data_IF_231936050067
#
_entry.id   IF_231936050067
#
_cell.length_a   1.000
_cell.length_b   1.000
_cell.length_c   1.000
_cell.angle_alpha   90.00
_cell.angle_beta   90.00
_cell.angle_gamma   90.00
#
_symmetry.space_group_name_H-M   'P 1'
#
loop_
_entity.id
_entity.type
_entity.pdbx_description
1 polymer ?
#
# COMPACT_ATOMS: atom_id res chain seq x y z
N UNK A 1 0.29 26.14 -2.89
CA UNK A 1 -0.46 25.04 -1.69
C UNK A 1 -1.90 24.49 -2.47
N UNK A 2 -2.41 23.60 -3.17
CA UNK A 2 -3.46 23.66 -3.35
C UNK A 2 -4.50 22.21 -2.82
N UNK A 3 -5.69 22.39 -3.01
CA UNK A 3 -6.41 21.16 -2.66
C UNK A 3 -5.68 19.76 -2.65
N UNK A 4 -6.04 18.98 -2.20
CA UNK A 4 -5.09 17.64 -2.08
C UNK A 4 -5.89 16.79 -2.39
N UNK A 5 -6.73 16.15 -3.37
CA UNK A 5 -7.63 15.22 -3.63
C UNK A 5 -6.77 13.74 -2.83
N UNK A 6 -7.32 13.69 -2.05
CA UNK A 6 -6.92 11.82 -1.05
C UNK A 6 -8.43 10.88 -1.23
N UNK A 7 -8.32 9.80 -2.15
CA UNK A 7 -9.80 9.07 -1.57
C UNK A 7 -9.09 7.67 -1.57
N UNK A 8 -9.16 6.98 -0.17
CA UNK A 8 -9.08 6.07 -0.04
C UNK A 8 -10.49 5.15 -0.36
N UNK A 9 -10.70 3.86 -1.00
CA UNK A 9 -11.53 3.10 -1.11
C UNK A 9 -11.55 1.45 -0.36
N UNK A 10 -11.96 0.99 0.20
CA UNK A 10 -11.54 0.18 0.53
C UNK A 10 -12.87 -1.12 -0.28
N UNK A 11 -11.76 -2.02 -1.09
CA UNK A 11 -12.37 -3.06 -1.99
C UNK A 11 -12.92 -4.21 -1.51
N UNK A 12 -12.22 -4.78 -0.07
CA UNK A 12 -12.48 -5.85 0.85
C UNK A 12 -11.48 -5.90 1.89
N UNK A 13 -11.96 -6.48 2.68
CA UNK A 13 -11.91 -6.56 4.45
C UNK A 13 -10.15 -6.50 4.05
N UNK A 14 -9.17 -7.11 3.47
CA UNK A 14 -7.81 -7.03 3.82
C UNK A 14 -7.40 -6.12 2.52
N UNK A 15 -8.38 -5.17 1.47
CA UNK A 15 -7.68 -4.64 0.10
C UNK A 15 -8.22 -3.10 0.07
N UNK A 16 -7.36 -2.18 -0.56
CA UNK A 16 -7.97 -0.57 -0.20
C UNK A 16 -7.09 -0.04 -1.83
N UNK A 17 -7.70 0.77 -2.13
CA UNK A 17 -7.51 1.88 -3.30
C UNK A 17 -7.15 2.94 -2.69
N UNK A 18 -5.82 3.55 -3.10
CA UNK A 18 -5.54 4.77 -2.66
C UNK A 18 -5.78 5.79 -4.07
N UNK A 19 -6.85 6.57 -4.62
CA UNK A 19 -6.92 7.21 -5.54
C UNK A 19 -6.26 8.80 -5.04
N UNK A 20 -5.58 9.49 -5.88
CA UNK A 20 -4.89 10.67 -5.44
C UNK A 20 -4.84 11.33 -6.36
N UNK A 21 -4.34 12.76 -5.97
CA UNK A 21 -4.45 13.66 -7.63
C UNK A 21 -3.15 13.42 -8.76
N UNK A 22 -2.33 12.71 -7.76
CA UNK A 22 -1.27 12.10 -8.44
C UNK A 22 -0.68 10.43 -9.14
N UNK A 23 -2.70 10.40 -9.12
CA UNK A 23 -3.11 8.57 -9.82
C UNK A 23 -3.38 7.72 -8.88
N UNK A 24 -3.87 6.50 -8.83
CA UNK A 24 -4.18 5.84 -8.20
C UNK A 24 -3.20 4.30 -7.73
N UNK A 25 -3.54 3.80 -7.07
CA UNK A 25 -2.55 2.81 -6.07
C UNK A 25 -3.51 1.78 -5.15
N UNK A 26 -3.30 0.47 -5.67
CA UNK A 26 -4.33 -0.70 -4.80
C UNK A 26 -2.73 -1.22 -3.77
N UNK A 27 -3.53 -1.52 -2.33
CA UNK A 27 -2.99 -2.16 -1.57
C UNK A 27 -3.69 -3.36 -1.14
N UNK A 28 -2.68 -4.83 -1.03
CA UNK A 28 -3.70 -5.64 -1.07
C UNK A 28 -2.85 -6.70 0.56
N UNK A 29 -3.25 -6.98 1.42
CA UNK A 29 -3.11 -7.39 2.74
C UNK A 29 -3.38 -8.88 2.48
N UNK A 30 -2.81 -10.23 3.09
CA UNK A 30 -2.39 -11.11 2.53
C UNK A 30 -1.87 -11.70 4.13
N UNK A 31 -2.54 -12.21 4.68
CA UNK A 31 -2.01 -12.48 6.29
C UNK A 31 -1.07 -11.49 6.66
N UNK A 32 0.37 -11.94 7.04
CA UNK A 32 1.44 -10.75 7.66
C UNK A 32 1.78 -10.26 6.57
N UNK A 33 1.34 -10.15 5.31
CA UNK A 33 2.30 -9.76 4.15
C UNK A 33 1.31 -8.61 3.82
N UNK A 34 1.89 -7.14 3.48
CA UNK A 34 1.26 -6.28 2.59
C UNK A 34 1.51 -5.94 1.14
N UNK A 35 1.05 -6.45 0.29
CA UNK A 35 1.33 -5.55 -1.11
C UNK A 35 0.70 -4.24 -1.58
N UNK A 36 1.68 -3.45 -2.47
CA UNK A 36 1.35 -2.49 -2.95
C UNK A 36 1.49 -2.45 -4.17
N UNK A 37 0.76 -1.82 -5.09
CA UNK A 37 0.57 -1.55 -6.60
C UNK A 37 1.63 -0.85 -6.49
N UNK A 38 2.14 -0.20 -6.17
CA UNK A 38 3.51 0.98 -6.46
C UNK A 38 4.54 0.30 -6.44
N UNK A 39 4.77 -1.15 -6.14
CA UNK A 39 5.72 -2.10 -6.21
C UNK A 39 6.46 -2.28 -4.30
N UNK A 40 5.93 -2.13 -3.63
CA UNK A 40 6.48 -2.49 -2.11
C UNK A 40 5.92 -3.21 -1.24
N UNK A 41 6.28 -3.90 -0.74
CA UNK A 41 5.98 -4.84 0.25
C UNK A 41 5.80 -4.47 1.88
N UNK A 42 5.15 -5.06 2.78
CA UNK A 42 5.48 -5.38 4.35
C UNK A 42 5.44 -6.48 4.61
N UNK A 43 5.90 -7.44 5.55
CA UNK A 43 6.25 -8.20 6.19
C UNK A 43 6.37 -8.57 7.48
N UNK A 44 5.16 -8.68 8.09
CA UNK A 44 4.92 -8.72 9.72
C UNK A 44 5.35 -9.89 10.22
N UNK A 45 6.43 -10.03 10.83
CA UNK A 45 7.22 -11.02 11.29
C UNK A 45 6.62 -11.59 12.76
N UNK A 46 7.04 -12.51 13.56
CA UNK A 46 6.65 -12.62 14.93
C UNK A 46 7.96 -11.91 15.49
N UNK A 47 7.43 -11.72 17.21
CA UNK A 47 8.51 -11.17 17.94
C UNK A 47 8.23 -9.50 17.70
N UNK A 48 7.23 -9.14 16.34
CA UNK A 48 6.78 -7.43 16.52
C UNK A 48 8.09 -6.69 15.78
N UNK A 49 8.91 -7.95 14.80
CA UNK A 49 9.55 -7.32 13.55
C UNK A 49 8.81 -6.98 12.61
N UNK A 50 9.17 -6.02 11.54
CA UNK A 50 8.54 -5.78 10.28
C UNK A 50 9.60 -5.31 9.33
N UNK A 51 9.30 -5.96 8.12
CA UNK A 51 10.70 -6.36 7.31
C UNK A 51 9.38 -5.65 6.21
N UNK A 52 9.87 -4.45 5.69
CA UNK A 52 9.62 -3.80 4.56
C UNK A 52 10.44 -3.40 3.28
N UNK A 53 10.50 -3.82 2.21
CA UNK A 53 10.88 -4.36 0.62
C UNK A 53 10.32 -3.39 -0.51
N UNK A 54 10.96 -3.00 -1.35
CA UNK A 54 10.64 -2.53 -2.75
C UNK A 54 11.24 -2.89 -3.92
N UNK A 55 10.52 -3.12 -4.72
CA UNK A 55 11.09 -4.01 -5.58
C UNK A 55 10.31 -3.10 -7.09
N UNK A 56 10.01 -1.92 -6.72
CA UNK A 56 9.93 -1.09 -8.05
C UNK A 56 10.93 0.58 -7.52
N UNK A 57 11.90 0.72 -7.88
CA UNK A 57 12.42 2.04 -7.48
C UNK A 57 11.36 2.97 -8.26
N UNK A 58 11.15 4.48 -7.30
CA UNK A 58 10.57 5.00 -8.46
C UNK A 58 11.82 5.50 -9.26
N UNK A 59 11.13 6.01 -10.75
CA UNK A 59 12.10 6.62 -11.90
C UNK A 59 12.20 7.86 -11.75
#
# INVERSE_FOLDING_TARGET
MGLIFRKRKNIDKDSWINLSGSGASMSKRIGPVTFNSRGGFSVRLPGGLNYRGRWKKNK
#
